data_IF_598909868383
#
_entry.id   IF_598909868383
#
_cell.length_a   1.000
_cell.length_b   1.000
_cell.length_c   1.000
_cell.angle_alpha   90.00
_cell.angle_beta   90.00
_cell.angle_gamma   90.00
#
_symmetry.space_group_name_H-M   'P 1'
#
loop_
_entity.id
_entity.type
_entity.pdbx_description
1 polymer ?
#
# COMPACT_ATOMS: atom_id res chain seq x y z
N UNK A 1 -7.11 -2.34 20.24
CA UNK A 1 -7.23 -1.70 19.19
C UNK A 1 -7.53 -2.73 18.71
N UNK A 2 -8.04 -2.47 17.80
CA UNK A 2 -9.04 -3.64 16.82
C UNK A 2 -8.32 -3.28 15.19
N UNK A 3 -7.67 -4.44 15.02
CA UNK A 3 -6.75 -4.14 13.89
C UNK A 3 -7.43 -5.31 12.47
N UNK A 4 -7.74 -4.68 11.51
CA UNK A 4 -7.77 -6.13 10.53
C UNK A 4 -6.33 -6.00 9.69
N UNK A 5 -5.66 -7.01 9.24
CA UNK A 5 -5.05 -7.45 7.91
C UNK A 5 -5.54 -7.92 6.67
N UNK A 6 -5.73 -7.10 5.46
CA UNK A 6 -6.04 -7.35 4.69
C UNK A 6 -4.82 -8.10 3.43
N UNK A 7 -5.07 -9.31 3.57
CA UNK A 7 -3.96 -10.09 3.15
C UNK A 7 -3.83 -10.43 1.32
N UNK A 8 -3.20 -9.83 0.91
CA UNK A 8 -3.52 -10.34 -1.06
C UNK A 8 -2.19 -11.59 -1.22
N UNK A 9 -3.03 -12.81 -1.09
CA UNK A 9 -2.42 -14.08 -1.12
C UNK A 9 -1.56 -14.39 -2.77
N UNK A 10 -0.53 -14.40 -2.82
CA UNK A 10 -0.35 -15.43 -3.91
C UNK A 10 1.11 -16.51 -3.70
N UNK A 11 0.91 -17.37 -4.45
CA UNK A 11 1.84 -18.41 -4.32
C UNK A 11 1.92 -18.78 -5.67
N UNK A 12 2.83 -19.20 -6.41
CA UNK A 12 3.57 -19.59 -8.05
C UNK A 12 3.97 -21.30 -7.74
N UNK A 13 4.14 -22.14 -7.02
CA UNK A 13 3.82 -22.98 -6.94
C UNK A 13 3.80 -23.95 -5.48
N UNK A 14 4.37 -24.74 -4.86
CA UNK A 14 4.64 -25.63 -3.94
C UNK A 14 5.95 -26.22 -3.88
N UNK A 15 6.91 -25.32 -4.41
CA UNK A 15 8.70 -25.62 -4.24
C UNK A 15 9.16 -25.11 -2.90
N UNK A 16 9.91 -25.61 -2.36
CA UNK A 16 10.80 -25.51 -1.05
C UNK A 16 11.02 -23.60 -0.86
N UNK A 17 11.57 -23.17 -1.69
CA UNK A 17 11.48 -21.91 -1.12
C UNK A 17 9.93 -21.21 -0.74
N UNK A 18 8.91 -21.21 -1.74
CA UNK A 18 7.81 -20.99 -1.68
C UNK A 18 7.02 -21.36 -0.02
N UNK A 19 7.28 -22.81 0.44
CA UNK A 19 6.86 -23.17 1.25
C UNK A 19 7.43 -22.12 2.49
N UNK A 20 9.49 -22.20 2.15
CA UNK A 20 9.97 -21.40 3.50
C UNK A 20 9.14 -19.86 3.57
N UNK A 21 8.95 -19.54 2.56
CA UNK A 21 8.21 -17.97 2.50
C UNK A 21 6.64 -18.37 3.02
N UNK A 22 6.15 -18.88 2.91
CA UNK A 22 4.73 -19.35 3.28
C UNK A 22 4.63 -19.53 5.27
N UNK A 23 5.79 -20.42 5.37
CA UNK A 23 6.22 -20.33 6.54
C UNK A 23 6.62 -19.12 7.25
N UNK A 24 7.01 -18.42 6.84
CA UNK A 24 7.68 -17.21 7.25
C UNK A 24 6.28 -15.95 7.91
N UNK A 25 5.91 -16.30 6.47
CA UNK A 25 4.18 -15.71 6.60
C UNK A 25 3.39 -15.96 7.75
N UNK A 26 3.35 -17.12 7.53
CA UNK A 26 3.03 -17.93 8.69
C UNK A 26 3.11 -17.27 10.15
N UNK A 27 4.02 -17.73 10.64
CA UNK A 27 4.86 -17.36 12.11
C UNK A 27 4.61 -15.67 12.49
N UNK A 28 5.18 -14.75 11.33
CA UNK A 28 4.92 -13.20 11.51
C UNK A 28 3.08 -13.16 11.77
N UNK A 29 2.17 -14.06 11.05
CA UNK A 29 0.69 -13.91 11.14
C UNK A 29 0.28 -14.13 12.75
N UNK A 30 0.86 -15.37 13.08
CA UNK A 30 0.79 -15.86 14.20
C UNK A 30 1.38 -15.61 15.43
N UNK A 31 2.26 -14.61 15.18
CA UNK A 31 2.95 -14.14 16.11
C UNK A 31 2.32 -12.07 16.70
N UNK A 32 2.93 -11.51 15.38
CA UNK A 32 2.62 -10.35 15.51
C UNK A 32 1.12 -9.98 15.67
N UNK A 33 0.89 -10.82 15.15
CA UNK A 33 -0.83 -10.36 14.02
C UNK A 33 -2.06 -11.04 14.85
N UNK A 34 -1.54 -12.20 15.90
CA UNK A 34 -2.45 -13.27 16.65
C UNK A 34 -3.79 -12.78 16.90
N UNK A 35 -3.61 -11.82 17.31
CA UNK A 35 -5.02 -11.05 17.91
C UNK A 35 -5.89 -10.08 17.06
N UNK A 36 -5.19 -9.86 15.87
CA UNK A 36 -5.84 -9.08 14.38
C UNK A 36 -6.54 -9.94 13.99
N UNK A 37 -7.81 -9.37 13.18
CA UNK A 37 -9.14 -10.17 12.58
C UNK A 37 -7.75 -10.09 10.71
N UNK A 38 -7.85 -11.37 9.86
CA UNK A 38 -7.18 -11.44 8.66
C UNK A 38 -8.54 -11.58 7.54
N UNK A 39 -8.82 -10.50 6.80
CA UNK A 39 -9.09 -10.82 5.31
C UNK A 39 -7.47 -11.59 4.30
N UNK A 40 -8.45 -12.72 3.72
CA UNK A 40 -7.48 -13.62 3.07
C UNK A 40 -7.88 -13.61 1.53
N UNK A 41 -7.57 -12.66 0.85
CA UNK A 41 -7.94 -12.47 -0.76
C UNK A 41 -6.70 -13.59 -1.76
N UNK A 42 -7.02 -14.65 -2.25
CA UNK A 42 -6.53 -15.29 -2.63
C UNK A 42 -5.65 -15.25 -4.30
N UNK A 43 -5.41 -15.18 -5.34
CA UNK A 43 -5.39 -15.10 -6.62
C UNK A 43 -5.71 -16.29 -7.27
N UNK A 44 -6.46 -15.91 -8.14
CA UNK A 44 -7.22 -17.31 -9.19
C UNK A 44 -6.13 -17.85 -9.35
N UNK A 45 -4.80 -17.66 -9.30
CA UNK A 45 -3.37 -18.60 -9.84
C UNK A 45 -2.52 -18.93 -9.16
N UNK A 46 -3.13 -18.69 -7.73
CA UNK A 46 -2.36 -19.41 -6.54
C UNK A 46 -2.19 -21.14 -6.66
N UNK A 47 -0.95 -21.64 -6.27
CA UNK A 47 -0.95 -22.93 -5.92
C UNK A 47 -1.97 -23.20 -4.84
N UNK A 48 -2.26 -23.83 -4.35
CA UNK A 48 -3.17 -24.68 -3.27
C UNK A 48 -2.04 -24.93 -1.95
N UNK A 49 -0.89 -24.85 -2.22
CA UNK A 49 -0.60 -24.49 -0.58
C UNK A 49 -0.27 -23.28 -0.07
N UNK A 50 -0.78 -22.29 -0.70
CA UNK A 50 -1.43 -21.00 0.35
C UNK A 50 -2.10 -21.32 1.04
N UNK A 51 -2.94 -22.34 0.48
CA UNK A 51 -4.42 -22.31 1.80
C UNK A 51 -3.81 -23.23 2.75
N UNK A 52 -2.93 -24.20 2.33
CA UNK A 52 -2.90 -25.41 2.73
C UNK A 52 -1.63 -24.62 4.16
N UNK A 53 -1.37 -23.70 3.98
CA UNK A 53 -0.02 -23.25 4.64
C UNK A 53 -0.58 -21.60 5.37
N UNK A 54 -1.11 -20.98 5.05
CA UNK A 54 -1.88 -19.98 5.68
C UNK A 54 -3.16 -19.97 6.21
N UNK A 55 -4.42 -20.37 5.42
CA UNK A 55 -5.59 -20.52 5.88
C UNK A 55 -6.25 -21.75 6.98
N UNK A 56 -5.27 -22.57 7.82
CA UNK A 56 -5.57 -23.02 8.83
C UNK A 56 -4.95 -21.63 9.92
N UNK A 57 -5.03 -20.88 10.08
CA UNK A 57 -4.81 -19.52 11.21
C UNK A 57 -5.60 -19.02 11.54
N UNK A 58 -6.17 -19.34 12.97
CA UNK A 58 -7.54 -19.65 13.73
C UNK A 58 -8.09 -18.07 13.49
N UNK A 59 -7.97 -17.08 13.13
CA UNK A 59 -7.34 -15.52 13.13
C UNK A 59 -8.02 -14.95 12.03
N UNK A 60 -7.71 -15.99 10.27
CA UNK A 60 -8.71 -15.62 9.27
C UNK A 60 -10.03 -15.93 9.65
N UNK A 61 -10.52 -14.46 9.92
CA UNK A 61 -12.02 -14.63 9.46
C UNK A 61 -13.23 -14.43 7.89
N UNK A 62 -12.07 -14.36 7.29
CA UNK A 62 -12.72 -14.56 5.97
C UNK A 62 -11.91 -14.76 4.87
N UNK A 63 -11.54 -15.95 4.06
CA UNK A 63 -11.21 -16.37 3.24
C UNK A 63 -11.60 -16.35 1.54
N UNK A 64 -11.62 -15.64 0.31
CA UNK A 64 -11.76 -15.81 -0.69
C UNK A 64 -10.91 -16.26 -2.00
N UNK A 65 -11.35 -16.59 -2.80
CA UNK A 65 -10.87 -16.26 -4.27
C UNK A 65 -10.99 -14.79 -5.14
N UNK A 66 -9.74 -14.73 -5.85
CA UNK A 66 -10.47 -13.57 -7.06
C UNK A 66 -10.87 -14.35 -7.97
N UNK A 67 -12.58 -13.71 -8.11
CA UNK A 67 -13.36 -14.01 -9.05
C UNK A 67 -12.60 -13.73 -10.50
N UNK A 68 -13.22 -13.74 -11.84
CA UNK A 68 -12.52 -13.68 -12.91
C UNK A 68 -13.15 -12.18 -13.22
N UNK A 69 -14.08 -11.75 -13.34
CA UNK A 69 -14.44 -10.16 -13.25
C UNK A 69 -13.66 -9.39 -12.58
N UNK A 70 -12.70 -9.59 -11.30
CA UNK A 70 -11.81 -8.32 -11.02
C UNK A 70 -10.34 -9.02 -11.26
N UNK A 71 -10.11 -9.63 -11.66
CA UNK A 71 -8.66 -10.28 -12.01
C UNK A 71 -7.51 -9.55 -12.84
N UNK A 72 -6.81 -9.09 -12.34
CA UNK A 72 -5.52 -8.34 -12.72
C UNK A 72 -4.61 -9.07 -12.53
N UNK A 73 -3.61 -9.41 -13.39
CA UNK A 73 -2.27 -10.09 -13.27
C UNK A 73 -1.35 -9.54 -12.17
N UNK A 74 -1.79 -8.99 -11.07
CA UNK A 74 -1.36 -8.36 -9.80
C UNK A 74 -2.20 -8.70 -8.17
N UNK A 75 -1.46 -8.17 -7.32
CA UNK A 75 -2.16 -8.29 -6.08
C UNK A 75 -3.14 -7.18 -5.87
N UNK A 76 -3.18 -6.27 -6.50
CA UNK A 76 -4.19 -5.24 -7.00
C UNK A 76 -5.89 -5.82 -6.60
N UNK A 77 -6.01 -7.22 -7.34
CA UNK A 77 -7.39 -7.96 -7.37
C UNK A 77 -7.51 -8.84 -6.43
N UNK A 78 -6.59 -8.80 -5.56
CA UNK A 78 -6.85 -9.39 -4.18
C UNK A 78 -7.20 -8.33 -3.25
N UNK A 79 -6.32 -7.50 -3.16
CA UNK A 79 -6.98 -6.13 -2.49
C UNK A 79 -8.12 -5.29 -2.93
N UNK A 80 -8.44 -5.20 -3.91
CA UNK A 80 -10.02 -5.08 -4.55
C UNK A 80 -10.78 -5.69 -3.65
N UNK A 81 -10.84 -7.29 -3.65
CA UNK A 81 -11.55 -8.41 -3.59
C UNK A 81 -11.55 -8.42 -1.75
N UNK A 82 -10.31 -7.85 -0.62
CA UNK A 82 -10.10 -7.39 0.37
C UNK A 82 -10.97 -6.06 1.09
N UNK A 83 -10.72 -5.19 -0.10
CA UNK A 83 -12.19 -4.05 0.26
C UNK A 83 -13.54 -4.17 -0.16
N UNK A 84 -13.97 -5.08 -0.62
CA UNK A 84 -15.18 -5.47 -0.77
C UNK A 84 -15.63 -6.21 0.19
N UNK A 85 -14.75 -7.04 0.93
CA UNK A 85 -14.77 -7.91 1.86
C UNK A 85 -15.04 -6.59 3.29
N UNK A 86 -14.50 -5.51 3.45
CA UNK A 86 -14.14 -4.86 4.43
C UNK A 86 -15.51 -3.90 3.83
N UNK A 87 -16.39 -3.47 3.12
CA UNK A 87 -17.06 -2.48 2.94
C UNK A 87 -18.67 -3.50 2.82
N UNK A 88 -18.49 -4.84 3.04
CA UNK A 88 -19.84 -5.96 3.36
C UNK A 88 -19.63 -5.95 4.78
N UNK A 89 -18.35 -6.20 5.55
CA UNK A 89 -18.25 -6.47 6.60
C UNK A 89 -19.34 -5.80 7.82
N UNK A 90 -19.80 -4.33 7.38
CA UNK A 90 -19.86 -2.84 8.17
C UNK A 90 -18.86 -2.90 9.43
N UNK A 91 -18.26 -3.70 9.53
CA UNK A 91 -17.27 -3.68 10.54
C UNK A 91 -16.20 -2.08 11.31
N UNK A 92 -16.33 -1.13 12.37
CA UNK A 92 -15.10 -0.28 12.49
C UNK A 92 -13.47 -1.10 13.40
N UNK A 93 -12.98 -0.63 12.63
CA UNK A 93 -11.11 -1.08 13.34
C UNK A 93 -10.63 0.13 13.37
N UNK A 94 -9.80 0.39 14.31
CA UNK A 94 -8.91 1.18 14.32
C UNK A 94 -7.68 1.36 13.29
N UNK A 95 -6.75 0.17 12.67
CA UNK A 95 -6.37 0.19 11.88
C UNK A 95 -6.37 -0.85 10.75
N UNK A 96 -6.43 -0.75 9.82
CA UNK A 96 -6.06 -1.86 8.49
C UNK A 96 -5.12 -1.55 7.93
N UNK A 97 -4.36 -2.56 8.14
CA UNK A 97 -3.06 -3.50 7.39
C UNK A 97 -3.12 -3.72 5.94
N UNK A 98 -2.65 -3.20 4.89
CA UNK A 98 -2.16 -3.80 3.75
C UNK A 98 -1.26 -4.97 3.67
N UNK A 99 -1.35 -5.87 3.31
CA UNK A 99 -0.40 -6.61 3.45
C UNK A 99 -0.57 -8.05 2.61
N UNK A 100 0.96 -7.94 1.84
CA UNK A 100 0.69 -9.07 0.61
C UNK A 100 2.44 -10.18 0.89
N UNK A 101 2.12 -11.24 0.04
CA UNK A 101 3.33 -11.98 -0.03
C UNK A 101 4.59 -11.34 -0.49
N UNK A 102 4.67 -10.47 -0.30
CA UNK A 102 5.60 -9.88 -0.94
C UNK A 102 6.74 -10.77 -1.13
N UNK A 103 7.59 -10.61 -2.41
CA UNK A 103 8.87 -11.89 -2.65
C UNK A 103 9.26 -13.46 -2.48
N UNK A 104 7.77 -13.86 -2.52
CA UNK A 104 7.81 -15.15 -2.79
C UNK A 104 8.48 -15.50 -4.11
N UNK A 105 8.56 -14.70 -4.87
CA UNK A 105 9.11 -15.37 -6.39
C UNK A 105 10.99 -15.40 -6.50
N UNK A 106 10.97 -15.01 -5.04
CA UNK A 106 12.59 -14.29 -4.95
C UNK A 106 13.08 -15.81 -4.02
N UNK A 107 14.63 -16.02 -3.89
CA UNK A 107 14.85 -16.88 -2.99
C UNK A 107 15.06 -15.92 -1.43
N UNK A 108 14.39 -17.16 -0.77
CA UNK A 108 14.40 -16.72 0.70
C UNK A 108 15.40 -16.26 1.17
N UNK A 109 16.69 -17.07 0.88
CA UNK A 109 18.15 -17.13 1.83
C UNK A 109 18.24 -15.68 1.28
N UNK A 110 18.55 -15.35 -0.05
CA UNK A 110 18.98 -13.95 -0.92
C UNK A 110 18.29 -12.70 0.03
N UNK A 111 17.07 -13.11 0.32
CA UNK A 111 15.97 -11.83 0.91
C UNK A 111 16.21 -12.01 2.20
N UNK A 112 16.96 -12.58 3.13
CA UNK A 112 16.77 -12.27 4.59
C UNK A 112 17.20 -11.16 4.92
N UNK A 113 18.04 -9.90 4.33
CA UNK A 113 18.16 -8.42 4.64
C UNK A 113 17.01 -7.60 4.90
N UNK A 114 16.30 -8.01 3.32
CA UNK A 114 14.90 -7.71 3.85
C UNK A 114 13.68 -8.60 4.70
N UNK A 115 13.47 -9.19 4.65
CA UNK A 115 13.16 -9.87 5.63
C UNK A 115 13.10 -9.57 7.37
N UNK A 116 14.39 -9.26 7.72
CA UNK A 116 14.94 -8.77 9.00
C UNK A 116 14.27 -7.38 8.98
N UNK A 117 14.38 -6.39 7.94
CA UNK A 117 14.03 -5.21 7.65
C UNK A 117 12.48 -4.98 8.55
N UNK A 118 11.77 -5.73 7.36
CA UNK A 118 10.96 -5.85 7.64
C UNK A 118 9.73 -6.42 8.72
N UNK A 119 10.34 -7.18 8.80
CA UNK A 119 10.03 -7.58 10.46
C UNK A 119 10.12 -6.83 11.57
N UNK A 120 11.14 -6.11 11.68
CA UNK A 120 11.50 -4.97 13.02
C UNK A 120 10.56 -3.61 12.47
N UNK A 121 9.97 -3.38 11.49
CA UNK A 121 9.29 -2.40 10.99
C UNK A 121 8.04 -2.22 10.92
N UNK A 122 7.64 -2.42 9.68
CA UNK A 122 6.25 -2.32 9.41
C UNK A 122 5.31 -3.98 9.83
N UNK A 123 6.01 -4.45 9.88
CA UNK A 123 5.30 -5.83 10.52
C UNK A 123 5.09 -6.20 12.22
N UNK A 124 6.60 -5.03 12.73
CA UNK A 124 6.25 -5.03 13.86
C UNK A 124 5.11 -3.73 14.31
N UNK A 125 3.94 -4.50 15.28
CA UNK A 125 2.65 -3.39 15.58
C UNK A 125 3.38 -2.69 16.92
N UNK A 126 4.43 -3.18 17.68
CA UNK A 126 5.07 -2.19 18.52
C UNK A 126 5.60 -0.40 17.80
N UNK A 127 6.57 -0.94 16.56
CA UNK A 127 7.02 0.03 15.72
C UNK A 127 5.82 0.49 15.22
N UNK A 128 4.92 0.33 14.61
CA UNK A 128 4.02 0.61 14.41
C UNK A 128 3.12 1.62 15.18
N UNK A 129 2.95 1.29 16.47
CA UNK A 129 1.93 2.01 17.51
C UNK A 129 3.08 3.15 18.27
N UNK A 130 4.31 3.13 18.21
CA UNK A 130 5.33 4.32 18.42
C UNK A 130 5.16 5.10 18.16
N UNK A 131 5.40 5.22 16.04
CA UNK A 131 5.19 5.99 14.93
C UNK A 131 3.58 6.60 14.63
N UNK A 132 2.47 6.13 15.19
CA UNK A 132 1.35 6.79 15.15
C UNK A 132 1.03 7.61 16.02
N UNK A 133 1.26 6.86 17.41
CA UNK A 133 1.33 7.94 18.62
C UNK A 133 -0.07 8.53 18.99
N UNK A 134 -0.33 10.25 18.66
CA UNK A 134 -2.02 10.48 18.63
C UNK A 134 -2.76 10.85 17.86
N UNK A 135 -1.85 10.69 16.43
CA UNK A 135 -2.35 11.09 15.22
C UNK A 135 -3.93 10.57 15.00
N UNK A 136 -4.74 11.17 14.94
CA UNK A 136 -6.07 11.04 14.24
C UNK A 136 -6.12 10.52 12.65
N UNK A 137 -5.64 10.84 11.87
CA UNK A 137 -5.53 10.23 10.57
C UNK A 137 -4.33 10.36 9.71
N UNK A 138 -4.12 8.93 9.49
CA UNK A 138 -2.32 8.47 9.05
C UNK A 138 -2.89 7.06 8.36
N UNK A 139 -1.37 7.27 7.47
CA UNK A 139 -1.13 6.34 6.60
C UNK A 139 0.60 5.84 7.24
N UNK A 140 0.78 4.56 7.52
CA UNK A 140 2.05 4.00 7.67
C UNK A 140 2.88 3.15 6.85
N UNK A 141 3.91 3.63 6.29
CA UNK A 141 4.41 2.83 5.15
C UNK A 141 5.81 2.63 5.65
N UNK A 142 6.06 1.20 4.71
CA UNK A 142 7.64 0.86 5.04
C UNK A 142 8.27 2.00 4.93
N UNK A 143 7.78 2.22 3.41
CA UNK A 143 8.85 3.60 2.58
C UNK A 143 7.46 3.82 1.57
N UNK A 144 7.76 4.82 0.85
CA UNK A 144 6.90 5.34 -0.36
C UNK A 144 7.58 6.55 -1.29
N UNK A 145 7.35 6.87 -2.58
CA UNK A 145 8.01 7.46 -2.90
C UNK A 145 6.70 8.29 -3.65
N UNK A 146 6.84 10.00 -4.17
CA UNK A 146 5.98 10.78 -4.82
C UNK A 146 5.59 10.06 -6.31
N UNK A 147 4.31 9.92 -6.85
CA UNK A 147 3.54 9.67 -7.89
C UNK A 147 4.34 10.30 -9.03
N UNK A 148 5.17 9.47 -9.75
CA UNK A 148 5.77 9.86 -10.61
C UNK A 148 5.34 9.82 -12.33
N UNK A 149 4.29 9.42 -12.67
CA UNK A 149 3.63 9.62 -13.49
C UNK A 149 2.36 10.43 -13.89
N UNK A 150 2.43 11.26 -15.09
CA UNK A 150 1.14 12.31 -15.91
C UNK A 150 0.12 11.47 -15.47
N UNK A 151 0.29 10.16 -16.51
CA UNK A 151 -1.08 8.95 -16.49
C UNK A 151 -1.44 9.29 -15.04
N UNK A 152 -0.96 8.42 -13.82
CA UNK A 152 -1.24 8.01 -12.92
C UNK A 152 -1.72 9.38 -11.83
N UNK A 153 -1.45 10.45 -12.16
CA UNK A 153 -2.00 11.58 -11.46
C UNK A 153 -3.44 12.35 -11.72
N UNK A 154 -3.30 11.95 -13.32
CA UNK A 154 -4.70 12.08 -14.28
C UNK A 154 -5.74 10.96 -14.09
N UNK A 155 -5.29 10.25 -13.47
CA UNK A 155 -6.24 8.80 -12.91
C UNK A 155 -6.56 8.72 -11.59
N UNK A 156 -5.98 9.23 -11.05
CA UNK A 156 -6.45 9.87 -9.10
C UNK A 156 -6.67 11.13 -9.37
N UNK A 157 -7.23 12.04 -9.75
CA UNK A 157 -7.78 13.11 -10.37
C UNK A 157 -8.90 12.56 -11.05
N UNK A 158 -9.29 12.17 -11.67
CA UNK A 158 -10.52 11.41 -12.42
C UNK A 158 -11.21 10.78 -11.09
N UNK A 159 -10.15 9.71 -10.60
CA UNK A 159 -11.11 9.29 -9.59
C UNK A 159 -11.71 10.30 -7.89
N UNK A 160 -10.89 11.03 -7.74
CA UNK A 160 -10.67 12.11 -6.84
C UNK A 160 -12.30 12.62 -7.20
N UNK A 161 -12.46 13.34 -8.26
CA UNK A 161 -13.89 13.61 -8.86
C UNK A 161 -14.82 13.26 -8.94
N UNK A 162 -14.60 11.94 -8.96
CA UNK A 162 -15.50 10.63 -9.04
C UNK A 162 -16.33 10.39 -7.46
N UNK A 163 -15.33 10.81 -6.54
CA UNK A 163 -15.35 10.43 -4.96
C UNK A 163 -15.74 11.52 -4.10
N UNK A 164 -15.55 12.82 -5.19
CA UNK A 164 -16.06 14.61 -4.57
C UNK A 164 -14.97 14.68 -3.92
N UNK A 165 -13.81 13.90 -3.54
CA UNK A 165 -12.54 14.51 -2.99
C UNK A 165 -11.71 16.12 -3.16
N UNK A 166 -11.67 16.65 -2.61
CA UNK A 166 -11.43 18.53 -2.63
C UNK A 166 -9.76 17.72 -3.05
N UNK A 167 -8.92 18.81 -4.10
CA UNK A 167 -7.48 18.24 -3.94
C UNK A 167 -6.56 18.80 -3.12
N UNK A 168 -5.89 18.50 -2.22
CA UNK A 168 -5.00 19.03 -1.63
C UNK A 168 -3.97 18.43 -1.67
N UNK A 169 -3.44 17.94 -3.07
CA UNK A 169 -2.43 17.75 -3.50
C UNK A 169 -0.89 17.06 -3.38
N UNK A 170 -1.13 16.31 -2.50
CA UNK A 170 -0.29 15.75 -1.96
C UNK A 170 -0.20 14.26 -2.55
N UNK A 171 0.60 13.89 -3.50
CA UNK A 171 0.53 12.51 -4.63
C UNK A 171 1.33 11.45 -4.09
N UNK A 172 1.20 10.53 -2.84
CA UNK A 172 2.40 9.69 -2.15
C UNK A 172 1.87 8.16 -3.02
N UNK A 173 2.73 7.60 -2.54
CA UNK A 173 2.99 6.33 -3.29
C UNK A 173 3.61 5.29 -2.55
N UNK A 174 2.63 4.32 -1.36
CA UNK A 174 3.53 3.30 -0.60
C UNK A 174 4.26 2.08 -1.65
N UNK A 175 5.53 2.34 -1.02
CA UNK A 175 6.59 0.99 -1.91
C UNK A 175 5.87 -0.09 -1.19
N UNK A 176 5.89 -0.93 -2.33
CA UNK A 176 6.09 -2.86 -2.04
C UNK A 176 4.43 -3.01 -1.78
N UNK A 177 3.87 -1.61 -1.10
CA UNK A 177 2.09 -1.91 -0.96
C UNK A 177 2.04 -2.75 0.53
N UNK A 178 2.94 -2.88 1.04
CA UNK A 178 2.81 -2.50 3.02
C UNK A 178 2.85 -1.35 4.12
N UNK A 179 1.37 -1.19 4.30
CA UNK A 179 1.22 0.07 4.67
C UNK A 179 -0.21 -0.23 5.44
N UNK A 180 -0.02 0.86 6.68
CA UNK A 180 -1.58 0.68 7.35
C UNK A 180 -2.60 1.80 7.31
N UNK A 181 -3.08 2.03 7.36
CA UNK A 181 -4.14 3.14 7.27
C UNK A 181 -5.11 3.12 8.46
N UNK A 182 -5.51 4.25 9.13
CA UNK A 182 -6.45 4.11 10.47
C UNK A 182 -7.78 4.15 9.31
N UNK A 183 -8.57 3.06 10.36
CA UNK A 183 -10.13 2.76 9.69
C UNK A 183 -10.89 3.49 8.97
N UNK A 184 -11.05 4.80 10.27
CA UNK A 184 -12.28 5.86 9.70
C UNK A 184 -11.74 6.22 7.94
N UNK A 185 -10.15 6.53 8.02
CA UNK A 185 -9.90 6.95 6.37
C UNK A 185 -10.34 5.99 5.42
N UNK A 186 -10.06 5.26 5.67
CA UNK A 186 -10.44 3.70 5.00
C UNK A 186 -11.68 3.50 4.86
N UNK A 187 -12.57 3.60 5.66
CA UNK A 187 -14.40 3.47 5.61
C UNK A 187 -14.70 4.84 4.84
N UNK A 188 -14.34 5.78 4.84
CA UNK A 188 -14.70 7.12 4.07
C UNK A 188 -14.70 6.60 2.55
N UNK A 189 -13.11 6.57 2.17
CA UNK A 189 -12.72 6.11 0.87
C UNK A 189 -14.03 5.21 0.52
N UNK A 190 -14.04 3.65 0.80
CA UNK A 190 -14.47 2.59 0.91
C UNK A 190 -16.19 3.32 0.22
N UNK A 191 -16.21 4.01 1.08
CA UNK A 191 -18.17 4.72 1.05
C UNK A 191 -18.08 5.76 0.23
N UNK A 192 -16.69 6.28 -0.54
CA UNK A 192 -16.96 7.07 -1.48
C UNK A 192 -16.60 6.42 -2.83
N UNK A 193 -16.07 5.28 -2.83
CA UNK A 193 -15.65 4.73 -4.45
C UNK A 193 -17.15 4.00 -4.93
N UNK A 194 -17.50 4.61 -6.23
CA UNK A 194 -18.33 3.95 -6.78
C UNK A 194 -18.62 2.31 -6.92
N UNK A 195 -19.48 1.66 -7.25
CA UNK A 195 -19.77 0.35 -7.25
C UNK A 195 -18.83 -0.57 -8.14
N UNK A 196 -18.33 0.36 -9.18
CA UNK A 196 -18.17 -0.05 -10.29
C UNK A 196 -16.35 -0.66 -9.96
N UNK A 197 -15.74 -0.37 -8.92
CA UNK A 197 -15.04 -0.34 -8.44
C UNK A 197 -14.75 -1.91 -7.62
N UNK A 198 -15.80 -2.66 -7.15
CA UNK A 198 -16.23 -3.27 -6.36
C UNK A 198 -16.36 -4.77 -7.04
N UNK A 199 -16.79 -4.57 -8.52
CA UNK A 199 -16.89 -5.32 -9.49
C UNK A 199 -16.57 -5.66 -10.75
N UNK A 200 -15.96 -4.80 -11.40
CA UNK A 200 -14.64 -4.55 -12.00
C UNK A 200 -13.35 -4.86 -12.16
N UNK A 201 -12.93 -5.15 -13.15
CA UNK A 201 -11.23 -5.12 -12.97
C UNK A 201 -10.45 -4.36 -13.53
N UNK A 202 -9.61 -3.66 -12.23
CA UNK A 202 -9.10 -2.35 -12.19
C UNK A 202 -8.62 -1.82 -14.29
N UNK A 203 -8.14 -2.77 -14.51
CA UNK A 203 -7.59 -2.33 -15.81
C UNK A 203 -8.31 -1.76 -16.66
N UNK A 204 -9.60 -2.21 -16.75
CA UNK A 204 -11.56 -1.91 -17.47
C UNK A 204 -11.53 -0.91 -17.37
N UNK A 205 -11.00 -0.30 -15.85
CA UNK A 205 -11.45 0.86 -15.46
C UNK A 205 -10.68 1.95 -15.90
N UNK A 206 -9.61 1.52 -16.36
CA UNK A 206 -8.48 2.39 -16.80
C UNK A 206 -7.26 2.93 -16.34
N UNK A 207 -7.28 1.94 -14.92
CA UNK A 207 -6.40 2.05 -13.63
C UNK A 207 -5.27 1.19 -14.21
N UNK A 208 -4.32 1.17 -13.21
CA UNK A 208 -3.12 0.42 -13.58
C UNK A 208 -2.69 -0.42 -12.90
N UNK A 209 -1.91 -1.98 -12.86
CA UNK A 209 -1.69 -2.42 -11.53
C UNK A 209 -1.19 -1.68 -10.28
N UNK A 210 -0.65 -0.73 -10.39
CA UNK A 210 -0.27 -0.02 -8.95
C UNK A 210 -1.22 0.87 -8.10
N UNK A 211 -2.64 0.57 -8.43
CA UNK A 211 -3.92 1.23 -7.95
C UNK A 211 -3.56 1.72 -6.62
N UNK A 212 -2.88 0.47 -5.77
CA UNK A 212 -2.89 0.22 -4.64
C UNK A 212 -1.54 0.86 -3.72
N UNK A 213 -0.69 0.96 -4.80
CA UNK A 213 0.41 1.13 -4.45
C UNK A 213 0.47 2.89 -4.21
N UNK A 214 0.43 3.48 -5.13
CA UNK A 214 0.13 4.34 -5.82
C UNK A 214 -1.39 5.74 -5.68
N UNK A 215 -2.57 4.90 -6.27
CA UNK A 215 -3.65 6.19 -6.15
C UNK A 215 -4.27 5.91 -4.64
N UNK A 216 -4.64 4.74 -4.01
CA UNK A 216 -5.21 4.44 -2.76
C UNK A 216 -4.66 5.70 -1.96
N UNK A 217 -3.03 5.58 -1.43
CA UNK A 217 -2.55 6.45 -0.53
C UNK A 217 -2.73 7.37 -0.62
N UNK A 218 -2.63 7.99 -2.26
CA UNK A 218 -2.26 9.39 -2.65
C UNK A 218 -4.08 9.52 -2.43
N UNK A 219 -4.89 9.46 -2.72
CA UNK A 219 -6.07 9.48 -2.25
C UNK A 219 -6.73 9.77 -0.58
N UNK A 220 -6.01 9.04 -0.06
CA UNK A 220 -6.34 9.07 1.48
C UNK A 220 -5.44 9.82 1.85
N UNK A 221 -3.99 10.31 1.27
CA UNK A 221 -3.53 11.71 1.75
C UNK A 221 -4.32 13.08 1.26
N UNK A 222 -5.36 13.10 0.08
CA UNK A 222 -6.16 13.79 -0.44
C UNK A 222 -7.04 14.34 0.52
N UNK A 223 -7.84 12.93 1.17
CA UNK A 223 -8.80 13.01 2.30
C UNK A 223 -8.02 13.26 4.05
N UNK A 224 -6.71 13.52 3.67
CA UNK A 224 -6.19 14.20 5.19
C UNK A 224 -5.49 13.19 6.12
N UNK A 225 -5.26 12.12 5.51
CA UNK A 225 -4.37 11.50 5.85
C UNK A 225 -2.82 11.86 5.81
N UNK A 226 -2.02 11.90 7.37
CA UNK A 226 -0.76 12.35 7.55
C UNK A 226 0.08 10.70 6.71
N UNK A 227 1.21 10.74 6.08
CA UNK A 227 1.85 9.54 5.34
C UNK A 227 3.16 9.64 6.20
N UNK A 228 3.16 8.81 7.37
CA UNK A 228 4.13 8.25 7.79
C UNK A 228 5.50 7.03 6.92
N UNK A 229 6.92 7.24 7.37
CA UNK A 229 7.37 5.79 7.34
C UNK A 229 8.16 5.42 8.64
N UNK A 230 8.14 4.20 8.76
CA UNK A 230 8.74 2.82 9.30
C UNK A 230 10.00 3.11 9.28
N UNK A 231 10.48 2.99 7.98
CA UNK A 231 11.61 3.14 7.39
C UNK A 231 12.68 4.20 7.52
N UNK A 232 13.46 4.65 7.86
CA UNK A 232 14.44 5.81 8.13
C UNK A 232 14.72 6.75 6.84
N UNK A 233 15.53 7.44 6.99
CA UNK A 233 16.27 8.14 6.00
C UNK A 233 17.43 7.08 4.84
N UNK A 234 17.48 5.97 5.40
CA UNK A 234 18.56 4.78 4.89
C UNK A 234 18.07 4.22 3.36
N UNK A 235 17.93 4.91 2.46
CA UNK A 235 17.89 3.97 1.38
C UNK A 235 19.02 3.48 0.22
N UNK A 236 19.23 2.16 0.27
CA UNK A 236 20.29 1.89 -0.38
C UNK A 236 19.38 0.65 -1.24
N UNK A 237 19.73 0.94 -2.52
CA UNK A 237 19.10 -0.14 -3.27
C UNK A 237 20.06 -0.98 -4.35
N UNK A 238 20.53 -1.55 -3.59
CA UNK A 238 20.90 -2.93 -4.59
C UNK A 238 20.70 -3.99 -5.45
N UNK A 239 18.98 -3.63 -4.83
CA UNK A 239 18.11 -4.94 -4.98
C UNK A 239 17.12 -5.48 -6.02
N UNK A 240 16.76 -4.14 -6.82
CA UNK A 240 16.13 -4.70 -7.96
C UNK A 240 16.74 -3.72 -8.89
N UNK A 241 17.62 -3.56 -10.19
CA UNK A 241 18.51 -3.10 -11.05
C UNK A 241 17.15 -2.49 -11.91
N UNK A 242 16.19 -3.06 -12.32
CA UNK A 242 14.74 -2.39 -12.83
C UNK A 242 13.46 -2.13 -12.18
N UNK A 243 14.07 -1.31 -10.91
CA UNK A 243 13.34 -0.70 -10.48
C UNK A 243 14.23 0.70 -9.70
N UNK A 244 14.44 1.33 -10.43
CA UNK A 244 15.67 2.26 -9.91
C UNK A 244 14.72 3.52 -9.31
N UNK A 245 14.55 3.10 -7.92
CA UNK A 245 13.78 4.23 -6.92
C UNK A 245 14.68 4.67 -5.74
N UNK A 246 16.13 4.68 -6.19
CA UNK A 246 16.62 5.97 -5.20
C UNK A 246 18.15 5.61 -5.45
N UNK A 247 19.08 6.58 -6.28
CA UNK A 247 20.26 7.22 -6.26
C UNK A 247 20.03 9.05 -5.93
N UNK A 248 19.11 9.61 -5.89
CA UNK A 248 19.31 11.31 -5.43
C UNK A 248 18.28 11.27 -4.40
N UNK A 249 18.58 11.74 -3.31
CA UNK A 249 18.09 12.20 -2.13
C UNK A 249 16.61 12.78 -2.15
N UNK A 250 16.20 13.55 -3.36
CA UNK A 250 14.93 14.20 -3.83
C UNK A 250 13.60 13.33 -4.19
N UNK A 251 13.95 11.60 -3.97
CA UNK A 251 12.80 10.77 -4.00
C UNK A 251 12.59 10.42 -2.67
N UNK A 252 13.51 10.46 -2.06
CA UNK A 252 13.03 10.08 -0.29
C UNK A 252 11.74 10.94 0.11
N UNK A 253 10.93 9.80 0.09
CA UNK A 253 9.49 10.79 0.87
C UNK A 253 9.80 11.40 1.98
N UNK A 254 10.55 11.30 2.98
CA UNK A 254 10.63 11.58 4.55
C UNK A 254 11.32 12.58 3.86
N UNK A 255 12.23 12.80 3.22
CA UNK A 255 12.46 14.35 2.95
C UNK A 255 11.86 15.27 1.78
N UNK A 256 10.92 14.35 1.38
CA UNK A 256 9.59 15.74 0.32
C UNK A 256 9.06 15.58 1.73
N UNK A 257 8.25 15.04 2.18
CA UNK A 257 7.69 15.11 3.02
C UNK A 257 7.80 16.19 4.61
N UNK A 258 9.41 16.64 4.84
CA UNK A 258 9.42 17.35 5.90
C UNK A 258 9.65 18.79 4.86
N UNK A 259 10.10 18.69 3.75
CA UNK A 259 9.64 20.16 2.77
C UNK A 259 8.74 20.24 3.09
N UNK A 260 7.61 19.48 2.79
CA UNK A 260 5.89 19.95 2.69
C UNK A 260 5.89 20.21 4.13
N UNK A 261 5.90 19.83 5.32
CA UNK A 261 5.86 20.24 6.44
C UNK A 261 5.82 21.58 6.62
N UNK A 262 7.33 21.82 6.61
CA UNK A 262 7.95 22.62 6.79
C UNK A 262 7.55 23.93 6.09
N UNK A 263 7.31 24.22 4.55
CA UNK A 263 6.28 24.51 3.44
C UNK A 263 4.95 25.00 4.35
N UNK A 264 4.37 24.37 4.59
CA UNK A 264 2.88 24.37 5.36
C UNK A 264 3.54 25.43 6.52
N UNK A 265 4.16 24.89 7.74
CA UNK A 265 4.09 25.41 8.81
C UNK A 265 4.63 27.22 8.43
N UNK A 266 5.59 27.23 7.24
CA UNK A 266 5.71 29.10 7.05
C UNK A 266 4.51 29.70 5.98
N UNK A 267 3.66 29.36 5.69
CA UNK A 267 2.54 29.35 5.01
C UNK A 267 2.96 29.90 3.15
N UNK A 268 4.34 28.75 2.95
CA UNK A 268 4.79 29.20 1.94
C UNK A 268 3.84 28.31 0.61
N UNK A 269 4.73 28.50 -0.33
CA UNK A 269 4.09 27.63 -1.63
C UNK A 269 5.09 26.24 -1.65
N UNK A 270 4.28 25.18 -1.88
CA UNK A 270 5.64 24.07 -1.66
C UNK A 270 5.02 23.58 -3.46
N UNK A 271 6.35 23.25 -3.94
CA UNK A 271 6.38 22.93 -5.35
C UNK A 271 6.75 21.03 -5.21
N UNK A 272 5.41 20.70 -6.15
CA UNK A 272 5.56 19.54 -6.32
C UNK A 272 6.92 18.90 -7.94
N UNK A 273 7.78 18.18 -7.83
CA UNK A 273 8.54 18.32 -8.76
C UNK A 273 7.86 16.91 -9.19
N UNK A 274 7.00 16.06 -9.92
CA UNK A 274 7.28 14.55 -10.68
C UNK A 274 8.82 14.22 -11.37
N UNK A 275 8.88 13.41 -10.93
CA UNK A 275 10.35 12.64 -11.55
C UNK A 275 10.22 11.70 -12.58
N UNK A 276 10.85 11.78 -13.64
CA UNK A 276 10.25 10.89 -14.74
C UNK A 276 10.63 9.51 -14.25
N UNK A 277 9.66 8.19 -14.43
CA UNK A 277 10.10 6.81 -14.27
C UNK A 277 11.23 6.17 -15.72
N UNK A 278 12.23 5.71 -14.86
CA UNK A 278 12.93 4.92 -15.80
C UNK A 278 13.89 5.56 -16.99
N UNK A 279 12.94 6.49 -17.66
CA UNK A 279 13.82 6.81 -19.05
C UNK A 279 12.82 8.33 -19.86
N UNK A 280 11.81 8.55 -18.82
CA UNK A 280 11.32 10.11 -19.08
C UNK A 280 12.32 11.70 -19.40
N UNK A 281 12.24 12.29 -20.52
CA UNK A 281 12.55 13.65 -20.50
C UNK A 281 12.13 14.34 -19.57
N UNK A 282 12.74 15.14 -18.53
CA UNK A 282 12.22 16.34 -18.20
C UNK A 282 11.31 17.04 -18.10
N UNK A 283 10.83 17.44 -19.70
CA UNK A 283 9.65 17.56 -19.70
C UNK A 283 8.42 16.69 -20.23
N UNK A 284 8.47 15.63 -19.57
CA UNK A 284 7.27 14.68 -18.89
C UNK A 284 6.68 14.86 -17.74
N UNK A 285 7.80 15.76 -17.11
CA UNK A 285 7.12 15.79 -15.42
C UNK A 285 5.90 16.99 -15.51
N UNK A 286 5.10 16.55 -15.10
CA UNK A 286 4.45 17.53 -14.71
C UNK A 286 4.50 18.41 -13.26
N UNK A 287 4.18 19.87 -12.87
CA UNK A 287 4.55 20.36 -11.68
C UNK A 287 3.50 20.87 -11.11
N UNK A 288 3.05 20.13 -10.03
CA UNK A 288 1.91 20.94 -8.91
C UNK A 288 2.59 21.64 -8.02
N UNK A 289 1.42 22.78 -7.93
CA UNK A 289 1.82 23.66 -7.02
C UNK A 289 0.99 23.62 -5.61
N UNK A 290 1.26 23.65 -4.75
CA UNK A 290 0.18 23.17 -3.70
C UNK A 290 -0.02 24.58 -2.75
N UNK A 291 -1.43 25.26 -2.79
CA UNK A 291 -1.87 26.00 -2.01
C UNK A 291 -2.17 25.73 -0.70
N UNK A 292 -1.87 26.31 0.60
CA UNK A 292 -2.19 25.35 1.85
C UNK A 292 -3.56 26.52 2.57
N UNK A 293 -4.72 25.99 2.20
CA UNK A 293 -5.91 26.37 2.82
C UNK A 293 -5.43 26.53 3.98
N UNK A 294 -6.11 27.70 4.91
CA UNK A 294 -6.13 28.20 6.56
C UNK A 294 -7.17 27.64 7.15
#
# INVERSE_FOLDING_TARGET
MKILVMLAGWAGDDSENTREWLEWYREILATEFSSCEIFLAVSNKSDASLLRHLGGLANISRSEAVNADLHVDSDASQYQLCLRMFKESGQDYDLIFFMHTKGISYSFEMFKPWRESVRETIFSMAAVESIIGHRSRFLVAERGHMIQAQSSISQCRILADECGILDPTFHYAAATTLFYVDGISLKMFTASLPPKYFCENLLGLGHSRFFFEGTIPSLLTMMGAEPLFVGGSGYEDGFNQNVSFDALPAHNSALVLDQYRNMRASNGTYKQNSVPYVTGTKEQAQQVRIFFEL
#
